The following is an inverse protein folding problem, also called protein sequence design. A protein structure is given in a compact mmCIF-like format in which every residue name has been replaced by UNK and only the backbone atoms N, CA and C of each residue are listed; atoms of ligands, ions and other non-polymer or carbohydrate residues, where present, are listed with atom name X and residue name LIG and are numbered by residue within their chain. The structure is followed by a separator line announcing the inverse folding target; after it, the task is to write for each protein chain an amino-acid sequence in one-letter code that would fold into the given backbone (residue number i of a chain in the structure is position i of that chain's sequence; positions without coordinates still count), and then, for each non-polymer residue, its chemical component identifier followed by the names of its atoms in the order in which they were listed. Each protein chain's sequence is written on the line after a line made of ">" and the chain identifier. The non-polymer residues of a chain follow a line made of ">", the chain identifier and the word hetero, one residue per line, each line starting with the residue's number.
data_IF_782670101846
#
_entry.id   IF_782670101846
#
_cell.length_a   1.000
_cell.length_b   1.000
_cell.length_c   1.000
_cell.angle_alpha   90.00
_cell.angle_beta   90.00
_cell.angle_gamma   90.00
#
_symmetry.space_group_name_H-M   'P 1'
#
loop_
_entity.id
_entity.type
_entity.pdbx_description
1 polymer ?
#
# COMPACT_ATOMS: atom_id res chain seq x y z
N UNK A 1 -27.16 60.81 18.20
CA UNK A 1 -27.41 60.01 17.70
C UNK A 1 -25.74 59.06 17.29
N UNK A 2 -25.40 58.09 17.23
CA UNK A 2 -24.23 57.39 17.90
C UNK A 2 -24.73 56.49 17.08
N UNK A 3 -24.17 55.82 15.39
CA UNK A 3 -24.48 54.72 14.74
C UNK A 3 -23.46 53.60 15.13
N UNK A 4 -23.69 52.68 15.66
CA UNK A 4 -22.98 51.38 16.09
C UNK A 4 -22.76 51.05 14.67
N UNK A 5 -21.52 50.53 14.00
CA UNK A 5 -21.01 49.78 12.99
C UNK A 5 -20.63 48.39 13.90
N UNK A 6 -21.53 47.71 13.16
CA UNK A 6 -21.41 46.80 13.34
C UNK A 6 -20.51 45.60 12.61
N UNK A 7 -19.17 45.10 12.40
CA UNK A 7 -18.77 44.40 12.06
C UNK A 7 -18.79 43.48 11.99
N UNK A 8 -19.45 42.31 10.82
CA UNK A 8 -19.52 41.00 10.86
C UNK A 8 -18.07 40.12 9.82
N UNK A 9 -17.71 40.17 11.16
CA UNK A 9 -16.37 39.01 10.60
C UNK A 9 -17.04 37.31 10.31
N UNK A 10 -17.13 37.32 8.67
CA UNK A 10 -16.67 36.79 7.61
C UNK A 10 -16.60 35.17 8.01
N UNK A 11 -16.71 34.21 8.86
CA UNK A 11 -15.30 33.53 9.18
C UNK A 11 -16.15 32.33 7.47
N UNK A 12 -15.19 32.28 6.50
CA UNK A 12 -15.18 31.65 5.27
C UNK A 12 -14.91 30.17 6.19
N UNK A 13 -15.84 29.42 5.62
CA UNK A 13 -14.92 27.52 6.08
C UNK A 13 -14.36 27.13 5.43
N UNK A 14 -13.03 27.06 5.55
CA UNK A 14 -11.88 26.33 5.33
C UNK A 14 -12.42 25.07 5.00
N UNK A 15 -13.05 24.76 4.06
CA UNK A 15 -13.31 22.87 3.11
C UNK A 15 -11.90 22.81 3.13
N UNK A 16 -10.66 21.87 4.05
CA UNK A 16 -9.92 21.43 3.70
C UNK A 16 -9.84 20.61 2.33
N UNK A 17 -9.91 20.78 1.50
CA UNK A 17 -10.02 19.61 0.17
C UNK A 17 -9.24 18.63 0.61
N UNK A 18 -9.65 17.17 0.61
CA UNK A 18 -9.10 16.00 1.25
C UNK A 18 -8.01 15.53 0.19
N UNK A 19 -6.95 15.69 1.08
CA UNK A 19 -5.46 15.80 -0.04
C UNK A 19 -5.84 14.24 -0.72
N UNK A 20 -5.62 14.34 -1.93
CA UNK A 20 -6.02 13.04 -3.10
C UNK A 20 -4.43 12.38 -2.97
N UNK A 21 -4.22 11.46 -1.99
CA UNK A 21 -3.42 10.51 -1.63
C UNK A 21 -3.09 9.68 -2.91
N UNK A 22 -4.15 9.10 -3.47
CA UNK A 22 -3.90 8.36 -4.38
C UNK A 22 -2.67 8.96 -5.71
N UNK A 23 -2.67 10.35 -5.88
CA UNK A 23 -1.86 11.18 -6.67
C UNK A 23 -0.61 10.94 -5.94
N UNK A 24 -0.57 11.39 -4.64
CA UNK A 24 0.78 11.07 -4.07
C UNK A 24 1.70 9.82 -4.27
N UNK A 25 0.95 8.39 -4.32
CA UNK A 25 1.42 7.49 -4.97
C UNK A 25 1.79 7.44 -6.05
N UNK A 26 1.24 7.59 -6.78
CA UNK A 26 1.29 8.45 -8.44
C UNK A 26 2.71 8.53 -8.63
N UNK A 27 2.77 10.28 -8.13
CA UNK A 27 3.73 10.63 -8.43
C UNK A 27 5.22 9.60 -7.70
N UNK A 28 5.03 8.87 -6.56
CA UNK A 28 6.16 8.36 -5.91
C UNK A 28 6.04 7.23 -7.06
N UNK A 29 5.68 6.28 -7.69
CA UNK A 29 5.65 5.36 -8.47
C UNK A 29 6.29 5.92 -9.95
N UNK A 30 6.39 6.79 -10.11
CA UNK A 30 6.90 7.83 -10.95
C UNK A 30 8.50 8.14 -11.19
N UNK A 31 8.70 8.03 -9.72
CA UNK A 31 10.04 8.49 -9.23
C UNK A 31 10.96 7.27 -9.24
N UNK A 32 9.92 5.83 -8.77
CA UNK A 32 10.60 4.66 -8.64
C UNK A 32 11.28 3.58 -9.93
N UNK A 33 12.92 3.73 -10.10
CA UNK A 33 13.33 3.69 -11.91
C UNK A 33 12.46 2.71 -12.03
N UNK A 34 12.54 1.76 -13.32
CA UNK A 34 11.73 0.92 -14.09
C UNK A 34 13.35 0.13 -14.13
N UNK A 35 12.65 -1.37 -13.86
CA UNK A 35 13.47 -2.77 -13.94
C UNK A 35 14.02 -3.26 -13.13
N UNK A 36 15.22 -3.94 -12.66
CA UNK A 36 15.91 -4.01 -11.59
C UNK A 36 15.63 -5.40 -11.68
N UNK A 37 15.21 -6.44 -12.05
CA UNK A 37 14.55 -8.10 -12.45
C UNK A 37 13.87 -8.39 -11.30
N UNK A 38 12.68 -9.21 -11.29
CA UNK A 38 12.17 -9.99 -10.25
C UNK A 38 13.07 -10.77 -9.48
N UNK A 39 12.72 -10.73 -8.42
CA UNK A 39 13.76 -11.74 -7.66
C UNK A 39 12.79 -11.70 -6.22
N UNK A 40 12.24 -12.92 -5.31
CA UNK A 40 11.96 -13.54 -3.86
C UNK A 40 12.95 -14.24 -2.94
N UNK A 41 14.13 -13.68 -3.61
CA UNK A 41 15.05 -14.54 -2.47
C UNK A 41 15.90 -13.41 -1.79
N UNK A 42 16.61 -13.96 -1.09
CA UNK A 42 17.26 -13.07 0.27
C UNK A 42 17.66 -11.91 -0.55
N UNK A 43 18.68 -11.97 -1.48
CA UNK A 43 19.35 -10.55 -1.80
C UNK A 43 18.20 -9.38 -2.31
N UNK A 44 17.24 -9.85 -2.77
CA UNK A 44 15.50 -8.56 -2.89
C UNK A 44 15.14 -8.03 -2.00
N UNK A 45 14.85 -8.49 -0.42
CA UNK A 45 14.97 -8.97 0.72
C UNK A 45 15.93 -7.76 1.25
N UNK A 46 16.51 -8.34 0.93
CA UNK A 46 18.14 -7.39 1.86
C UNK A 46 18.48 -5.92 0.77
N UNK A 47 18.11 -5.93 -0.48
CA UNK A 47 17.97 -4.94 -0.94
C UNK A 47 16.82 -3.64 -0.65
N UNK A 48 15.98 -4.34 -0.14
CA UNK A 48 14.94 -3.35 0.28
C UNK A 48 15.01 -2.90 1.28
N UNK A 49 15.51 -3.85 2.54
CA UNK A 49 15.89 -3.19 3.72
C UNK A 49 17.25 -2.44 3.41
N UNK A 50 18.00 -2.37 2.83
CA UNK A 50 19.16 -1.40 2.05
C UNK A 50 18.82 0.00 1.41
N UNK A 51 17.43 -0.69 1.02
CA UNK A 51 16.99 1.31 0.24
C UNK A 51 16.14 1.98 1.62
N UNK A 52 16.18 1.37 2.79
CA UNK A 52 15.42 2.38 4.18
C UNK A 52 16.84 2.83 5.00
N UNK A 53 17.31 3.79 5.47
CA UNK A 53 17.70 4.42 6.18
C UNK A 53 17.02 5.10 7.11
N UNK A 54 17.00 4.79 8.81
CA UNK A 54 16.43 5.71 9.12
C UNK A 54 17.63 6.87 10.50
N UNK A 55 17.18 7.29 10.82
CA UNK A 55 18.20 8.54 11.89
C UNK A 55 17.38 9.25 12.48
N UNK A 56 18.41 10.12 13.61
CA UNK A 56 17.27 11.03 14.58
C UNK A 56 17.03 12.00 14.06
N UNK A 57 17.38 12.08 12.78
CA UNK A 57 16.67 13.38 11.65
C UNK A 57 15.80 12.85 10.65
N UNK A 58 15.07 11.47 10.51
CA UNK A 58 13.90 10.68 10.29
C UNK A 58 14.24 9.98 9.35
N UNK A 59 14.19 9.32 8.25
CA UNK A 59 14.24 8.05 7.30
C UNK A 59 15.10 8.80 5.59
N UNK A 60 15.71 8.11 5.28
CA UNK A 60 15.88 8.24 4.07
C UNK A 60 15.65 7.01 3.04
N UNK A 61 15.40 7.16 1.64
CA UNK A 61 14.71 6.32 1.09
C UNK A 61 15.65 6.54 -0.01
N UNK A 62 16.13 5.37 -0.96
CA UNK A 62 17.25 5.61 -1.83
C UNK A 62 16.39 4.30 -3.02
N UNK A 63 15.62 4.87 -3.49
CA UNK A 63 14.54 3.67 -4.59
C UNK A 63 15.12 2.83 -5.22
N UNK A 64 16.23 3.74 -6.06
CA UNK A 64 17.49 2.65 -7.01
C UNK A 64 18.48 1.00 -6.08
N UNK A 65 17.70 1.54 -4.64
CA UNK A 65 18.85 0.35 -4.24
C UNK A 65 17.64 -0.92 -3.55
N UNK A 66 16.50 -0.55 -3.66
CA UNK A 66 15.84 -1.44 -3.73
C UNK A 66 15.34 -2.58 -5.08
N UNK A 67 16.59 -3.02 -5.72
CA UNK A 67 16.64 -4.00 -5.88
C UNK A 67 17.82 -5.05 -6.91
N UNK A 68 17.53 -6.47 -6.77
CA UNK A 68 16.21 -6.92 -7.20
C UNK A 68 15.50 -6.40 -6.57
N UNK A 69 13.95 -7.18 -7.17
CA UNK A 69 12.67 -6.70 -6.09
C UNK A 69 11.44 -7.66 -6.38
N UNK A 70 10.52 -7.90 -5.65
CA UNK A 70 9.15 -8.78 -5.79
C UNK A 70 8.23 -7.79 -5.32
N UNK A 71 6.94 -7.90 -5.81
CA UNK A 71 5.39 -7.30 -5.82
C UNK A 71 5.36 -6.44 -4.45
N UNK A 72 5.16 -7.05 -3.24
CA UNK A 72 4.84 -6.37 -1.97
C UNK A 72 6.16 -5.71 -2.06
N UNK A 73 7.27 -6.16 -1.77
CA UNK A 73 8.82 -5.10 -1.78
C UNK A 73 8.60 -3.77 -2.81
N UNK A 74 8.31 -3.81 -3.50
CA UNK A 74 8.06 -2.70 -4.51
C UNK A 74 6.88 -2.05 -4.69
N UNK A 75 5.63 -2.22 -3.79
CA UNK A 75 3.96 -1.84 -3.48
C UNK A 75 4.59 -0.55 -2.43
N UNK A 76 5.06 -1.67 -1.15
CA UNK A 76 5.75 -1.39 0.25
C UNK A 76 6.56 0.35 -0.10
N UNK A 77 7.92 -0.29 -1.38
CA UNK A 77 8.83 1.06 -1.09
C UNK A 77 8.15 2.34 -1.84
N UNK A 78 6.72 2.01 -2.44
CA UNK A 78 5.70 3.32 -2.59
C UNK A 78 5.04 4.07 -1.65
N UNK A 79 4.53 3.02 -1.07
CA UNK A 79 4.17 3.69 0.63
C UNK A 79 4.87 4.28 1.27
N UNK A 80 6.09 3.55 1.24
CA UNK A 80 6.91 4.58 2.25
C UNK A 80 7.70 5.61 1.93
N UNK A 81 8.05 5.93 0.17
CA UNK A 81 8.07 7.11 -0.26
C UNK A 81 6.83 8.02 -0.19
N UNK A 82 5.93 7.57 -0.02
CA UNK A 82 4.50 8.51 -0.12
C UNK A 82 4.36 9.15 1.28
N UNK A 83 4.41 8.51 2.39
CA UNK A 83 4.63 9.26 3.62
C UNK A 83 5.83 9.77 3.76
N UNK A 84 7.16 9.30 3.39
CA UNK A 84 7.77 10.41 3.12
C UNK A 84 8.06 11.95 2.63
N UNK A 85 7.41 11.65 1.42
CA UNK A 85 7.25 13.14 0.87
C UNK A 85 5.54 13.74 1.35
N UNK A 86 4.57 13.51 1.93
CA UNK A 86 4.09 14.07 2.79
C UNK A 86 4.61 14.27 4.20
N UNK A 87 5.29 13.56 4.93
CA UNK A 87 6.29 14.33 5.86
C UNK A 87 6.74 15.33 5.71
N UNK A 88 7.64 15.48 4.66
CA UNK A 88 8.42 16.39 3.80
C UNK A 88 7.45 18.12 3.33
N UNK A 89 6.06 17.58 3.40
CA UNK A 89 5.56 18.50 3.12
C UNK A 89 4.43 19.23 4.15
N UNK A 90 4.78 18.69 5.05
CA UNK A 90 3.98 18.85 6.77
C UNK A 90 2.64 18.49 6.65
N UNK A 91 2.42 17.50 5.88
CA UNK A 91 0.58 17.00 5.74
C UNK A 91 0.52 16.07 7.08
N UNK A 92 1.45 15.47 7.34
CA UNK A 92 1.74 14.37 8.53
C UNK A 92 3.07 13.99 9.17
N UNK A 93 2.98 13.55 10.72
CA UNK A 93 4.31 13.49 11.18
C UNK A 93 4.38 12.69 11.01
N UNK A 94 5.99 12.23 11.42
CA UNK A 94 6.54 10.26 11.31
C UNK A 94 7.56 10.38 12.34
N UNK A 95 7.05 10.45 13.47
CA UNK A 95 8.67 10.44 14.52
C UNK A 95 9.75 9.13 14.11
N UNK A 96 11.01 9.26 14.25
CA UNK A 96 12.11 8.39 13.77
C UNK A 96 11.81 6.89 14.52
N UNK A 97 11.03 6.78 15.34
CA UNK A 97 9.92 5.48 16.29
C UNK A 97 9.70 4.94 15.24
N UNK A 98 8.65 5.42 14.55
CA UNK A 98 7.37 5.06 13.52
C UNK A 98 8.21 4.95 12.17
N UNK A 99 9.46 5.40 11.80
CA UNK A 99 10.24 5.40 11.03
C UNK A 99 10.84 4.06 11.30
N UNK A 100 11.26 3.57 12.23
CA UNK A 100 12.12 2.05 12.61
C UNK A 100 11.16 1.54 12.86
N UNK A 101 9.46 1.65 13.21
CA UNK A 101 8.85 0.45 13.41
C UNK A 101 8.12 0.09 11.83
N UNK A 102 8.27 0.94 10.70
CA UNK A 102 7.70 0.83 9.01
C UNK A 102 8.72 0.46 8.21
N UNK A 103 10.48 0.24 8.57
CA UNK A 103 11.32 0.17 7.90
C UNK A 103 11.14 -1.29 7.59
N UNK A 104 11.13 -2.06 5.90
CA UNK A 104 11.24 -2.95 5.91
C UNK A 104 12.41 -4.35 6.50
N UNK A 105 11.90 -4.70 7.10
CA UNK A 105 12.94 -6.01 8.21
C UNK A 105 12.60 -7.99 7.70
N UNK A 106 13.25 -8.54 7.81
CA UNK A 106 13.09 -9.58 8.09
C UNK A 106 12.43 -10.31 8.70
N UNK A 107 11.42 -10.29 8.79
CA UNK A 107 10.24 -10.65 9.72
C UNK A 107 9.15 -11.71 9.34
N UNK A 108 8.82 -12.54 10.25
CA UNK A 108 7.87 -13.52 9.65
C UNK A 108 6.36 -12.73 8.97
N UNK A 109 5.20 -13.47 8.41
CA UNK A 109 4.47 -13.03 7.90
C UNK A 109 3.48 -12.45 9.17
N UNK A 110 2.64 -11.54 9.43
CA UNK A 110 1.83 -11.22 9.95
C UNK A 110 2.34 -10.45 11.19
N UNK A 111 4.01 -10.38 11.32
CA UNK A 111 4.81 -9.60 12.78
C UNK A 111 5.28 -8.31 11.92
N UNK A 112 4.97 -6.93 13.32
CA UNK A 112 5.01 -5.74 12.64
C UNK A 112 4.17 -5.44 12.09
N UNK A 113 4.86 -4.45 10.82
CA UNK A 113 3.82 -3.51 9.49
C UNK A 113 4.53 -4.36 8.79
N UNK A 114 6.03 -4.28 8.42
CA UNK A 114 6.20 -5.28 7.22
C UNK A 114 5.89 -6.73 7.02
N UNK A 115 6.06 -7.08 8.31
CA UNK A 115 5.23 -8.65 7.64
C UNK A 115 3.77 -9.48 7.65
N UNK A 116 2.84 -7.98 7.97
CA UNK A 116 1.24 -7.84 7.49
C UNK A 116 1.41 -6.91 6.36
N UNK A 117 1.99 -6.14 6.19
CA UNK A 117 2.12 -5.92 4.26
C UNK A 117 2.34 -7.18 3.70
N UNK A 118 3.62 -7.70 3.68
CA UNK A 118 4.54 -8.83 2.55
C UNK A 118 3.44 -10.04 2.83
N UNK A 119 2.52 -10.79 4.46
CA UNK A 119 1.65 -11.75 4.48
C UNK A 119 0.98 -12.12 3.39
N UNK A 120 1.23 -13.37 2.57
CA UNK A 120 -0.02 -14.08 2.04
C UNK A 120 -1.49 -13.48 2.53
N UNK A 121 -2.32 -13.53 1.48
CA UNK A 121 -3.58 -13.40 1.95
C UNK A 121 -4.02 -11.77 2.12
N UNK A 122 -4.88 -11.18 3.02
CA UNK A 122 -5.24 -10.21 2.52
C UNK A 122 -4.44 -8.94 3.36
N UNK A 123 -3.21 -9.08 3.62
CA UNK A 123 -1.97 -8.67 4.33
C UNK A 123 -1.93 -7.13 4.47
N UNK A 124 -1.86 -6.43 3.55
CA UNK A 124 -2.01 -5.00 2.91
C UNK A 124 -3.40 -3.80 2.92
N UNK A 125 -4.31 -4.89 3.20
CA UNK A 125 -6.04 -4.43 3.32
C UNK A 125 -6.33 -5.18 4.88
N UNK A 126 -5.49 -5.64 5.68
CA UNK A 126 -5.66 -6.30 6.94
C UNK A 126 -5.03 -4.96 7.96
N UNK A 127 -3.51 -4.47 7.67
CA UNK A 127 -2.87 -3.78 7.72
C UNK A 127 -3.97 -2.22 7.99
N UNK A 128 -4.08 -1.83 6.77
CA UNK A 128 -5.14 -0.90 6.11
C UNK A 128 -5.88 -0.88 7.10
N UNK A 129 -7.07 -1.56 7.42
CA UNK A 129 -7.82 -1.98 8.38
C UNK A 129 -7.72 -1.55 9.77
N UNK A 130 -6.64 -2.34 10.26
CA UNK A 130 -6.56 -2.20 11.87
C UNK A 130 -5.42 -0.76 12.63
N UNK A 131 -4.98 -0.33 10.99
CA UNK A 131 -4.44 1.41 11.69
C UNK A 131 -5.55 1.91 11.20
N UNK A 132 -6.53 1.67 10.55
CA UNK A 132 -7.40 2.97 9.94
C UNK A 132 -6.60 3.88 8.53
N UNK A 133 -5.91 3.06 8.41
CA UNK A 133 -4.79 3.49 6.81
C UNK A 133 -6.29 4.47 5.63
N UNK A 134 -7.04 3.28 5.62
CA UNK A 134 -8.19 4.00 4.82
C UNK A 134 -8.83 2.58 4.48
N UNK A 135 -9.76 2.57 3.55
CA UNK A 135 -10.71 1.52 2.97
C UNK A 135 -10.42 0.72 2.10
N UNK A 136 -11.10 -0.04 2.36
CA UNK A 136 -10.66 -1.59 1.63
C UNK A 136 -12.26 -2.34 0.60
N UNK A 137 -12.22 -2.37 -0.33
CA UNK A 137 -13.07 -3.06 -0.92
C UNK A 137 -12.70 -3.93 -2.42
N UNK A 138 -13.57 -4.73 -3.24
CA UNK A 138 -13.75 -5.35 -3.90
C UNK A 138 -13.70 -4.90 -5.84
N UNK A 139 -15.04 -4.24 -5.77
CA UNK A 139 -15.30 -3.48 -6.54
C UNK A 139 -14.82 -2.60 -7.41
N UNK A 140 -14.26 -2.96 -9.11
CA UNK A 140 -13.62 -2.01 -9.46
C UNK A 140 -13.49 -0.71 -10.18
N UNK A 141 -15.36 -0.51 -9.79
CA UNK A 141 -15.80 0.38 -10.51
C UNK A 141 -15.66 1.38 -9.30
N UNK A 142 -14.96 1.20 -7.92
CA UNK A 142 -14.87 2.17 -7.40
C UNK A 142 -13.37 2.21 -7.07
N UNK A 143 -12.53 1.65 -7.94
CA UNK A 143 -11.07 2.22 -8.20
C UNK A 143 -10.37 3.18 -8.66
N UNK A 144 -9.35 3.92 -8.24
CA UNK A 144 -8.77 4.83 -8.72
C UNK A 144 -7.36 4.79 -8.90
N UNK A 145 -6.91 5.14 -10.05
CA UNK A 145 -5.51 4.92 -10.35
C UNK A 145 -4.93 5.34 -8.97
N UNK A 146 -3.52 4.50 -8.17
CA UNK A 146 -2.51 4.78 -7.14
C UNK A 146 -3.24 4.19 -5.96
N UNK A 147 -4.42 3.19 -6.00
CA UNK A 147 -5.03 2.19 -5.18
C UNK A 147 -4.09 1.26 -5.41
N UNK A 148 -4.02 0.72 -3.98
CA UNK A 148 -2.85 -0.58 -3.24
C UNK A 148 -3.84 -1.71 -4.09
N UNK A 149 -3.38 -2.61 -5.16
CA UNK A 149 -4.35 -3.77 -5.18
C UNK A 149 -3.69 -5.21 -4.87
N UNK A 150 -4.44 -5.90 -4.35
CA UNK A 150 -4.19 -7.75 -4.46
C UNK A 150 -4.84 -8.29 -5.26
N UNK A 151 -4.31 -8.44 -6.34
CA UNK A 151 -4.92 -9.36 -7.31
C UNK A 151 -4.91 -10.96 -7.02
N UNK A 152 -5.99 -11.95 -7.08
CA UNK A 152 -5.99 -13.34 -6.63
C UNK A 152 -6.35 -14.21 -7.86
N UNK A 153 -5.26 -14.74 -8.22
CA UNK A 153 -5.64 -15.63 -9.63
C UNK A 153 -6.45 -16.84 -9.53
N UNK A 154 -6.53 -17.51 -8.35
CA UNK A 154 -7.66 -18.18 -8.12
C UNK A 154 -8.39 -17.68 -6.61
N UNK A 155 -9.50 -18.89 -6.05
CA UNK A 155 -10.18 -18.26 -4.76
C UNK A 155 -9.51 -18.46 -3.74
N UNK A 156 -8.78 -19.73 -3.69
CA UNK A 156 -7.47 -19.71 -2.45
C UNK A 156 -7.03 -18.48 -2.26
N UNK A 157 -6.61 -18.50 -0.73
CA UNK A 157 -6.28 -17.33 0.45
C UNK A 157 -5.07 -17.96 1.39
N UNK A 158 -4.04 -17.64 1.44
CA UNK A 158 -3.03 -18.21 2.35
C UNK A 158 -1.97 -19.68 1.30
N UNK A 159 -2.49 -20.35 2.16
CA UNK A 159 -0.98 -21.62 1.50
C UNK A 159 -0.85 -21.68 0.15
N UNK A 160 -2.47 -22.00 -0.45
CA UNK A 160 -2.11 -22.50 -1.94
C UNK A 160 -2.80 -20.95 -2.79
N UNK A 161 -2.46 -19.44 -2.13
CA UNK A 161 -2.75 -18.73 -2.97
C UNK A 161 -1.86 -18.49 -4.10
N UNK A 162 -2.15 -18.08 -4.88
CA UNK A 162 -1.61 -17.80 -5.81
C UNK A 162 -1.91 -15.61 -6.27
N UNK A 163 -1.17 -14.94 -5.46
CA UNK A 163 -1.21 -13.20 -5.72
C UNK A 163 -0.34 -12.39 -6.44
N UNK A 164 -0.95 -11.97 -6.47
CA UNK A 164 -0.01 -10.58 -6.56
C UNK A 164 -0.16 -9.39 -6.09
N UNK A 165 0.50 -8.29 -5.26
CA UNK A 165 0.86 -6.96 -4.59
C UNK A 165 0.82 -5.89 -6.01
N UNK A 166 0.17 -5.00 -6.50
CA UNK A 166 0.32 -4.40 -7.54
C UNK A 166 0.04 -2.47 -7.22
N UNK A 167 0.12 -1.40 -7.68
CA UNK A 167 -0.94 -0.12 -7.74
C UNK A 167 -1.34 -0.33 -8.67
N UNK A 168 -2.62 -0.10 -8.76
CA UNK A 168 -3.70 -0.18 -9.72
C UNK A 168 -3.47 1.31 -10.39
N UNK A 169 -3.92 1.02 -11.83
CA UNK A 169 -3.29 2.39 -12.75
C UNK A 169 -4.82 2.68 -14.05
N UNK A 170 -5.88 1.64 -13.52
CA UNK A 170 -7.09 1.52 -14.39
C UNK A 170 -7.14 0.70 -15.07
N UNK A 171 -8.01 0.92 -15.82
CA UNK A 171 -8.30 -0.47 -17.04
C UNK A 171 -8.18 0.48 -18.45
N UNK A 172 -8.04 -0.91 -19.35
CA UNK A 172 -7.76 -0.15 -20.75
C UNK A 172 -8.26 -1.75 -21.56
N UNK A 173 -8.94 -0.91 -23.15
CA UNK A 173 -9.11 -2.06 -23.98
C UNK A 173 -8.62 -2.41 -24.14
N UNK A 174 -7.94 -3.94 -24.69
CA UNK A 174 -6.67 -3.98 -25.57
C UNK A 174 -6.96 -5.30 -26.15
N UNK A 175 -7.20 -4.97 -28.29
CA UNK A 175 -7.50 -5.96 -28.64
C UNK A 175 -8.87 -6.64 -28.60
N UNK A 176 -10.25 -5.71 -28.12
CA UNK A 176 -11.27 -5.57 -27.72
C UNK A 176 -11.63 -6.39 -26.19
N UNK A 177 -10.49 -6.43 -25.58
CA UNK A 177 -10.32 -7.67 -24.43
C UNK A 177 -10.09 -5.92 -23.02
N UNK A 178 -10.29 -6.37 -21.78
CA UNK A 178 -10.80 -5.50 -20.83
C UNK A 178 -9.55 -5.98 -20.05
N UNK A 179 -8.61 -5.10 -20.23
CA UNK A 179 -7.43 -5.09 -19.18
C UNK A 179 -6.97 -4.44 -18.20
N UNK A 180 -6.62 -5.15 -16.99
CA UNK A 180 -6.33 -4.18 -15.84
C UNK A 180 -4.98 -3.62 -15.97
N UNK A 181 -4.58 -2.41 -15.82
CA UNK A 181 -3.37 -1.94 -16.01
C UNK A 181 -2.97 -1.28 -14.66
N UNK A 182 -1.64 -1.81 -14.30
CA UNK A 182 -1.13 -1.78 -12.21
C UNK A 182 0.90 -1.58 -12.57
N UNK A 183 1.22 -0.91 -11.92
CA UNK A 183 2.34 -1.17 -11.59
C UNK A 183 2.83 -2.20 -10.17
N UNK A 184 4.12 -2.40 -10.13
CA UNK A 184 4.82 -3.56 -9.32
C UNK A 184 5.91 -3.64 -9.93
N UNK A 185 6.76 -4.83 -8.82
CA UNK A 185 8.00 -5.73 -9.42
C UNK A 185 7.28 -7.10 -9.92
N UNK A 186 7.71 -7.19 -11.50
CA UNK A 186 6.68 -7.95 -12.27
C UNK A 186 7.93 -9.09 -13.06
N UNK A 187 7.35 -10.14 -13.22
CA UNK A 187 8.45 -11.27 -13.94
C UNK A 187 8.65 -11.17 -15.56
N UNK A 188 9.73 -11.20 -15.78
CA UNK A 188 11.12 -11.34 -15.64
C UNK A 188 11.61 -10.19 -15.01
N UNK A 189 10.99 -8.61 -15.80
CA UNK A 189 12.02 -7.64 -16.15
C UNK A 189 12.13 -6.87 -14.50
N UNK A 190 11.89 -6.91 -13.56
CA UNK A 190 11.01 -6.33 -12.41
C UNK A 190 10.45 -4.88 -12.06
N UNK A 191 10.33 -3.88 -11.68
CA UNK A 191 9.60 -2.93 -11.40
C UNK A 191 9.42 -2.04 -13.08
N UNK A 192 7.82 -2.17 -12.76
CA UNK A 192 7.38 -1.02 -13.66
C UNK A 192 5.79 -1.14 -14.20
N UNK A 193 5.20 -0.63 -15.26
CA UNK A 193 3.75 -0.86 -15.71
C UNK A 193 3.32 -2.51 -16.27
N UNK A 194 2.48 -3.14 -15.96
CA UNK A 194 1.71 -4.33 -17.01
C UNK A 194 0.84 -4.14 -17.26
N UNK A 195 -0.13 -5.42 -17.82
CA UNK A 195 -1.68 -5.08 -18.10
C UNK A 195 -1.76 -6.43 -17.96
N UNK A 196 -3.01 -6.89 -17.70
CA UNK A 196 -3.64 -8.33 -17.27
C UNK A 196 -4.94 -8.23 -18.10
N UNK A 197 -5.37 -9.56 -18.65
CA UNK A 197 -6.90 -9.58 -18.86
C UNK A 197 -7.23 -9.63 -17.71
N UNK A 198 -8.61 -8.67 -17.35
CA UNK A 198 -9.72 -8.85 -16.48
C UNK A 198 -10.05 -10.71 -16.32
N UNK A 199 -10.21 -11.04 -17.11
CA UNK A 199 -10.95 -12.21 -17.04
C UNK A 199 -9.57 -13.33 -17.11
N UNK A 200 -8.21 -13.11 -16.47
CA UNK A 200 -7.83 -13.86 -16.03
C UNK A 200 -7.54 -13.96 -14.25
N UNK A 201 -8.18 -12.30 -13.69
CA UNK A 201 -8.42 -12.50 -12.44
C UNK A 201 -9.35 -13.02 -11.81
N UNK A 202 -9.42 -13.62 -10.78
CA UNK A 202 -10.16 -14.32 -10.00
C UNK A 202 -11.49 -13.36 -9.18
N UNK A 203 -10.90 -12.41 -8.51
CA UNK A 203 -11.47 -11.54 -7.82
C UNK A 203 -9.94 -10.72 -7.36
N UNK A 204 -10.43 -9.43 -6.86
CA UNK A 204 -9.49 -8.33 -6.32
C UNK A 204 -9.99 -7.77 -4.94
N UNK A 205 -8.89 -7.35 -4.08
CA UNK A 205 -8.94 -6.64 -2.82
C UNK A 205 -7.72 -5.34 -2.87
N UNK A 206 -8.80 -3.97 -3.04
CA UNK A 206 -8.17 -2.70 -3.69
C UNK A 206 -8.13 -2.48 -1.99
N UNK A 207 -7.73 -1.44 -1.64
CA UNK A 207 -6.49 -0.64 0.13
C UNK A 207 -6.52 0.70 -0.43
N UNK A 208 -7.03 1.37 -0.67
CA UNK A 208 -6.91 2.97 -0.67
C UNK A 208 -6.58 4.15 0.76
N UNK A 209 -5.88 4.16 0.62
CA UNK A 209 -4.78 5.52 1.25
C UNK A 209 -5.31 6.95 1.68
N UNK A 210 -6.25 6.69 2.74
CA UNK A 210 -6.99 7.97 3.17
C UNK A 210 -6.62 8.52 4.44
N UNK A 211 -5.90 8.12 5.23
CA UNK A 211 -5.05 8.06 6.85
C UNK A 211 -3.99 8.47 6.85
N UNK A 212 -3.24 8.56 6.03
CA UNK A 212 -1.78 8.47 6.48
C UNK A 212 -1.27 8.66 7.96
N UNK A 213 -1.65 10.01 8.37
CA UNK A 213 -1.29 9.74 9.73
C UNK A 213 -1.43 8.69 10.46
N UNK A 214 -2.23 7.92 10.21
CA UNK A 214 -2.84 7.05 11.22
C UNK A 214 -1.39 5.73 11.03
N UNK A 215 -0.53 5.75 10.45
CA UNK A 215 0.67 5.04 10.05
C UNK A 215 1.31 5.66 12.05
N UNK A 216 1.36 6.86 12.78
CA UNK A 216 2.09 6.93 13.73
C UNK A 216 1.41 6.01 14.88
N UNK A 217 0.05 5.15 14.61
CA UNK A 217 -0.87 4.62 15.48
C UNK A 217 -0.02 2.69 15.59
N UNK A 218 1.30 2.24 14.89
CA UNK A 218 1.51 1.19 14.68
C UNK A 218 1.72 0.42 15.78
N UNK A 219 1.80 1.15 17.17
CA UNK A 219 1.96 0.43 18.16
C UNK A 219 1.02 0.30 19.18
N UNK A 220 -0.34 0.67 18.43
CA UNK A 220 -2.07 0.29 18.46
C UNK A 220 -1.90 -0.73 18.49
N UNK A 221 -1.63 -2.15 17.83
CA UNK A 221 -1.58 -2.70 16.98
C UNK A 221 -1.08 -4.13 17.70
N UNK A 222 -1.32 -5.30 17.63
CA UNK A 222 -0.55 -6.40 18.54
C UNK A 222 0.62 -6.56 17.57
N UNK A 223 2.20 -7.01 18.09
CA UNK A 223 3.27 -7.13 17.47
C UNK A 223 2.58 -8.34 16.54
N UNK A 224 2.21 -9.55 16.59
CA UNK A 224 1.81 -10.33 15.68
C UNK A 224 0.05 -10.66 15.78
N UNK A 225 0.20 -10.35 14.12
CA UNK A 225 -1.36 -10.72 13.66
C UNK A 225 -1.68 -12.76 13.88
N UNK A 226 -1.99 -13.20 14.33
CA UNK A 226 -2.10 -14.91 14.03
C UNK A 226 -2.92 -15.37 12.76
N UNK A 227 -4.08 -14.43 12.78
CA UNK A 227 -4.73 -14.68 11.01
C UNK A 227 -3.63 -14.95 9.86
N UNK A 228 -2.80 -13.49 9.66
CA UNK A 228 -2.20 -13.54 8.79
C UNK A 228 -0.72 -14.11 8.77
N UNK A 229 -0.22 -14.94 10.18
CA UNK A 229 0.55 -15.84 10.24
C UNK A 229 0.36 -17.21 10.17
N UNK A 230 -0.69 -17.27 10.35
CA UNK A 230 -1.30 -18.95 9.99
C UNK A 230 -1.29 -19.32 8.60
N UNK A 231 -1.45 -18.35 7.74
CA UNK A 231 -1.75 -18.23 5.91
C UNK A 231 -0.77 -18.72 4.89
N UNK A 232 0.78 -18.98 5.55
CA UNK A 232 1.79 -20.25 5.19
C UNK A 232 1.72 -20.85 5.30
N UNK A 233 0.61 -21.68 5.74
CA UNK A 233 0.48 -23.16 6.60
C UNK A 233 -0.94 -23.83 6.49
N UNK A 234 -2.07 -22.69 6.31
CA UNK A 234 -3.45 -22.46 6.11
C UNK A 234 -3.89 -21.82 5.15
N UNK A 235 -5.40 -22.46 4.75
CA UNK A 235 -6.14 -21.76 3.32
C UNK A 235 -7.03 -20.80 4.32
N UNK A 236 -7.81 -19.79 4.00
CA UNK A 236 -8.88 -19.14 4.74
C UNK A 236 -9.52 -18.80 3.78
N UNK A 237 -10.70 -18.69 3.53
CA UNK A 237 -11.91 -18.25 3.08
C UNK A 237 -11.91 -16.98 2.75
N UNK A 238 -12.49 -16.65 1.56
CA UNK A 238 -12.59 -15.16 0.76
C UNK A 238 -13.28 -14.56 1.72
N UNK A 239 -14.48 -15.13 2.45
CA UNK A 239 -15.33 -14.31 3.00
C UNK A 239 -14.78 -14.02 4.51
N UNK A 240 -13.90 -14.71 4.63
CA UNK A 240 -13.01 -14.80 6.00
C UNK A 240 -11.97 -13.26 6.09
N UNK A 241 -11.12 -13.33 4.78
CA UNK A 241 -10.41 -12.42 4.37
C UNK A 241 -10.66 -11.35 4.23
N UNK A 242 -11.86 -10.97 3.38
CA UNK A 242 -12.69 -9.85 3.44
C UNK A 242 -12.95 -9.00 4.80
N UNK A 243 -14.03 -10.53 5.36
CA UNK A 243 -13.87 -10.09 6.74
C UNK A 243 -13.08 -9.26 8.22
N UNK A 244 -12.06 -10.19 7.86
CA UNK A 244 -10.83 -9.52 8.41
C UNK A 244 -10.31 -8.66 8.11
N UNK A 245 -9.72 -8.15 6.96
CA UNK A 245 -9.95 -7.11 6.18
C UNK A 245 -10.44 -6.10 5.86
N UNK A 246 -12.08 -5.71 7.07
CA UNK A 246 -13.19 -4.79 6.81
C UNK A 246 -13.28 -4.41 5.40
N UNK A 247 -12.98 -5.27 4.94
CA UNK A 247 -13.44 -4.74 3.09
C UNK A 247 -15.00 -5.18 2.65
N UNK A 248 -15.30 -4.09 2.01
CA UNK A 248 -16.36 -4.07 1.51
C UNK A 248 -16.60 -4.79 -0.08
N UNK A 249 -17.57 -5.85 -0.13
CA UNK A 249 -17.80 -6.26 -0.89
C UNK A 249 -18.51 -5.54 -2.08
#
# INVERSE_FOLDING_TARGET
>A
MIARVLFFLLLAPWWAMASDYNAVVLDQISRIPGGGRYATDTSAHQALTRSVSVTGSGARITPSAARPSYCSGATYLALLMALQDLEKRGEITVAPETWEAIRPQPLPDGTGIWGRWNANGPGTARLFYELGLGRNFTDIREARPGDFLKVFWTDAVGQNERGHSVIYLGTEIVDGQEMVKYWSSNKPDGMGTRSVSRKKIAWMLFSRLEHPERIAAWASIPQSDAYLASLLRVDSSRREALKLSGATP
#
